data_IF_379647490031
#
_entry.id   IF_379647490031
#
_cell.length_a   1.000
_cell.length_b   1.000
_cell.length_c   1.000
_cell.angle_alpha   90.00
_cell.angle_beta   90.00
_cell.angle_gamma   90.00
#
_symmetry.space_group_name_H-M   'P 1'
#
loop_
_entity.id
_entity.type
_entity.pdbx_description
1 polymer ?
#
# COMPACT_ATOMS: atom_id res chain seq x y z
N UNK A 1 -5.87 22.68 -6.85
CA UNK A 1 -7.20 21.46 -7.21
C UNK A 1 -7.00 21.34 -5.57
N UNK A 2 -8.27 22.02 -4.20
CA UNK A 2 -8.79 21.87 -2.96
C UNK A 2 -9.36 20.20 -3.18
N UNK A 3 -8.64 19.51 -3.09
CA UNK A 3 -8.94 17.84 -2.43
C UNK A 3 -9.20 18.15 -1.37
N UNK A 4 -9.91 18.96 -0.69
CA UNK A 4 -9.55 19.10 0.87
C UNK A 4 -11.03 18.50 1.97
N UNK A 5 -12.09 18.80 1.05
CA UNK A 5 -13.50 18.47 1.58
C UNK A 5 -14.16 17.24 0.80
N UNK A 6 -13.94 15.86 1.06
CA UNK A 6 -15.61 15.42 1.06
C UNK A 6 -16.15 14.92 2.46
N UNK A 7 -17.66 15.86 2.61
CA UNK A 7 -18.55 15.97 3.38
C UNK A 7 -17.94 16.80 4.57
N UNK A 8 -17.62 17.77 4.11
CA UNK A 8 -16.81 19.00 5.82
C UNK A 8 -15.73 18.28 6.12
N UNK A 9 -15.34 17.36 6.16
CA UNK A 9 -14.37 16.59 6.84
C UNK A 9 -12.80 16.86 5.78
N UNK A 10 -11.92 16.99 6.68
CA UNK A 10 -10.54 17.33 6.33
C UNK A 10 -9.83 15.86 5.71
N UNK A 11 -10.27 14.85 4.95
CA UNK A 11 -10.03 13.91 3.82
C UNK A 11 -8.60 13.39 4.40
N UNK A 12 -7.54 14.36 4.12
CA UNK A 12 -6.28 13.97 4.24
C UNK A 12 -6.15 13.88 5.43
N UNK A 13 -6.78 14.90 6.55
CA UNK A 13 -5.91 14.94 7.70
C UNK A 13 -6.24 13.76 8.58
N UNK A 14 -7.61 13.75 8.26
CA UNK A 14 -8.55 12.18 8.58
C UNK A 14 -7.65 10.95 8.09
N UNK A 15 -7.22 10.58 7.03
CA UNK A 15 -6.83 9.68 6.21
C UNK A 15 -5.65 9.46 7.02
N UNK A 16 -4.55 10.50 7.23
CA UNK A 16 -2.99 10.22 7.94
C UNK A 16 -3.46 9.92 9.37
N UNK A 17 -3.99 10.44 10.16
CA UNK A 17 -4.33 10.70 11.69
C UNK A 17 -4.91 9.18 11.79
N UNK A 18 -5.49 8.34 11.06
CA UNK A 18 -6.24 7.33 11.43
C UNK A 18 -5.52 6.16 11.24
N UNK A 19 -4.55 6.39 10.06
CA UNK A 19 -3.82 5.29 9.54
C UNK A 19 -2.71 5.47 11.13
N UNK A 20 -2.21 6.55 11.37
CA UNK A 20 -1.31 6.91 12.42
C UNK A 20 -1.37 6.25 13.66
N UNK A 21 -2.74 6.39 14.16
CA UNK A 21 -3.65 6.03 15.68
C UNK A 21 -3.55 4.45 15.71
N UNK A 22 -3.87 3.39 14.36
CA UNK A 22 -3.87 2.44 14.00
C UNK A 22 -2.97 1.67 13.83
N UNK A 23 -1.78 2.33 13.27
CA UNK A 23 -0.47 1.66 12.79
C UNK A 23 0.13 0.25 13.49
N UNK A 24 0.16 1.13 14.86
CA UNK A 24 1.22 -0.33 16.14
C UNK A 24 0.09 -1.12 15.82
N UNK A 25 -1.12 -1.50 15.90
CA UNK A 25 -1.97 -2.47 16.14
C UNK A 25 -1.75 -3.26 15.09
N UNK A 26 -1.99 -2.65 13.88
CA UNK A 26 -1.74 -3.05 12.16
C UNK A 26 -0.36 -3.88 11.89
N UNK A 27 0.99 -3.23 12.37
CA UNK A 27 1.83 -3.61 12.44
C UNK A 27 2.25 -5.26 13.22
N UNK A 28 1.11 -5.19 14.27
CA UNK A 28 1.37 -6.08 15.30
C UNK A 28 0.73 -7.49 15.10
N UNK A 29 -0.79 -7.28 14.03
CA UNK A 29 -1.39 -8.24 13.48
C UNK A 29 -0.45 -8.76 12.38
N UNK A 30 0.21 -7.74 11.59
CA UNK A 30 0.93 -8.54 10.06
C UNK A 30 2.00 -9.02 10.63
N UNK A 31 2.69 -8.52 11.66
CA UNK A 31 3.48 -9.84 12.61
C UNK A 31 2.67 -11.34 12.99
N UNK A 32 2.03 -11.02 13.69
CA UNK A 32 1.38 -12.31 14.21
C UNK A 32 0.99 -13.40 12.88
N UNK A 33 0.17 -13.21 11.89
CA UNK A 33 0.30 -13.82 10.62
C UNK A 33 0.89 -14.16 10.03
N UNK A 34 2.64 -13.86 10.11
CA UNK A 34 3.63 -14.48 9.76
C UNK A 34 4.07 -16.20 10.25
N UNK A 35 3.42 -17.02 9.43
CA UNK A 35 4.08 -18.72 10.01
C UNK A 35 5.69 -18.73 9.37
N UNK A 36 6.24 -19.50 9.82
CA UNK A 36 7.43 -20.11 9.77
C UNK A 36 8.33 -19.03 8.64
N UNK A 37 7.93 -19.36 7.33
CA UNK A 37 8.50 -18.99 6.16
C UNK A 37 9.09 -17.17 6.36
N UNK A 38 7.60 -16.66 6.41
CA UNK A 38 7.67 -15.57 7.19
C UNK A 38 8.61 -14.80 8.19
N UNK A 39 9.25 -15.51 8.92
CA UNK A 39 9.74 -15.04 10.33
C UNK A 39 11.25 -15.50 9.89
N UNK A 40 11.52 -16.68 8.50
CA UNK A 40 12.91 -17.08 8.52
C UNK A 40 13.02 -16.11 7.55
N UNK A 41 12.41 -15.35 6.14
CA UNK A 41 12.17 -14.21 5.38
C UNK A 41 12.76 -12.91 6.15
N UNK A 42 11.65 -12.49 7.16
CA UNK A 42 12.39 -11.62 8.43
C UNK A 42 14.17 -11.13 9.02
N UNK A 43 14.28 -12.77 9.19
CA UNK A 43 15.59 -12.71 9.68
C UNK A 43 16.56 -12.61 8.79
N UNK A 44 16.25 -13.32 7.56
CA UNK A 44 17.03 -13.09 6.29
C UNK A 44 17.47 -11.81 5.95
N UNK A 45 15.87 -10.70 5.64
CA UNK A 45 16.07 -9.58 5.61
C UNK A 45 16.64 -8.66 6.66
N UNK A 46 16.97 -9.41 7.83
CA UNK A 46 17.31 -8.25 8.75
C UNK A 46 19.18 -8.68 8.87
N UNK A 47 19.64 -10.03 8.07
CA UNK A 47 20.69 -10.42 8.41
C UNK A 47 21.40 -10.01 7.31
N UNK A 48 20.54 -10.05 5.98
CA UNK A 48 21.55 -9.75 4.68
C UNK A 48 20.00 -8.19 4.12
N UNK A 49 21.27 -6.98 4.24
CA UNK A 49 20.69 -5.88 3.38
C UNK A 49 19.99 -5.74 2.44
N UNK A 50 19.06 -6.75 2.16
CA UNK A 50 18.97 -7.10 0.74
C UNK A 50 17.95 -5.67 0.49
N UNK A 51 18.33 -5.51 -0.88
CA UNK A 51 17.85 -4.10 -1.39
C UNK A 51 16.66 -4.47 -2.08
N UNK A 52 15.74 -4.02 -2.11
CA UNK A 52 14.15 -4.26 -2.53
C UNK A 52 14.23 -4.15 -3.97
N UNK A 53 15.29 -3.89 -4.50
CA UNK A 53 15.65 -3.82 -6.28
C UNK A 53 15.34 -5.85 -6.71
N UNK A 54 16.07 -6.48 -5.46
CA UNK A 54 16.30 -8.39 -5.49
C UNK A 54 14.79 -8.67 -4.89
N UNK A 55 13.89 -8.30 -3.92
CA UNK A 55 12.52 -9.01 -3.74
C UNK A 55 11.67 -8.69 -5.34
N UNK A 56 11.77 -7.72 -5.66
CA UNK A 56 10.76 -7.37 -7.07
C UNK A 56 11.47 -8.67 -8.18
N UNK A 57 12.79 -8.63 -8.49
CA UNK A 57 13.42 -9.40 -9.25
C UNK A 57 13.62 -10.96 -9.23
N UNK A 58 12.92 -11.27 -8.17
CA UNK A 58 13.59 -12.70 -7.37
C UNK A 58 11.83 -13.90 -8.08
N UNK A 59 10.84 -13.05 -9.62
CA UNK A 59 9.64 -13.61 -9.33
C UNK A 59 9.17 -14.61 -7.84
N UNK A 60 9.32 -13.64 -7.16
CA UNK A 60 8.90 -14.01 -5.63
C UNK A 60 7.26 -13.19 -5.85
N UNK A 61 5.89 -14.21 -5.76
CA UNK A 61 4.78 -13.54 -5.38
C UNK A 61 4.85 -12.24 -4.82
N UNK A 62 4.35 -11.40 -4.93
CA UNK A 62 3.82 -9.83 -4.56
C UNK A 62 3.77 -10.24 -3.34
N UNK A 63 3.03 -11.46 -2.63
CA UNK A 63 2.78 -11.74 -1.24
C UNK A 63 3.82 -12.18 -0.30
N UNK A 64 5.16 -12.11 -0.77
CA UNK A 64 6.42 -12.46 -0.22
C UNK A 64 6.95 -11.38 -0.21
N UNK A 65 6.71 -10.68 -0.81
CA UNK A 65 7.54 -9.24 -1.31
C UNK A 65 7.30 -8.32 0.20
N UNK A 66 5.39 -8.35 -0.06
CA UNK A 66 4.84 -7.20 1.18
C UNK A 66 5.15 -7.99 2.29
N UNK A 67 5.39 -9.13 2.97
CA UNK A 67 5.69 -9.81 4.26
C UNK A 67 6.97 -9.36 4.47
N UNK A 68 7.88 -9.17 3.77
CA UNK A 68 9.19 -8.81 4.04
C UNK A 68 9.61 -7.22 4.61
N UNK A 69 8.55 -6.68 3.65
CA UNK A 69 8.78 -5.21 3.41
C UNK A 69 7.57 -4.62 5.13
N UNK A 70 7.27 -5.64 5.04
CA UNK A 70 5.95 -4.94 6.50
C UNK A 70 7.21 -5.46 8.03
N UNK A 71 7.89 -6.71 7.76
CA UNK A 71 8.75 -6.97 8.98
C UNK A 71 9.82 -6.08 9.61
N UNK A 72 9.92 -5.11 8.30
CA UNK A 72 11.44 -4.10 8.53
C UNK A 72 11.12 -3.19 9.69
N UNK A 73 12.40 -2.73 10.64
CA UNK A 73 11.81 -2.11 11.88
C UNK A 73 11.90 -0.61 11.21
N UNK A 74 11.08 0.70 11.41
CA UNK A 74 11.62 1.98 10.48
C UNK A 74 10.54 2.69 11.63
N UNK A 75 10.73 4.09 11.73
CA UNK A 75 10.62 5.12 12.75
C UNK A 75 10.09 6.13 11.54
N UNK A 76 10.22 5.79 10.40
CA UNK A 76 9.90 7.18 9.60
C UNK A 76 8.21 6.78 8.86
N UNK A 77 7.33 7.96 9.42
CA UNK A 77 6.01 7.85 9.43
C UNK A 77 5.13 7.93 8.12
N UNK A 78 6.26 8.17 6.80
CA UNK A 78 5.65 7.68 5.51
C UNK A 78 5.74 6.11 5.18
N UNK A 79 6.98 5.49 5.42
CA UNK A 79 7.11 4.07 5.76
C UNK A 79 6.63 2.89 6.59
N UNK A 80 6.21 3.89 8.17
CA UNK A 80 4.77 3.09 8.55
C UNK A 80 3.97 3.40 7.74
N UNK A 81 3.14 3.97 7.65
CA UNK A 81 1.83 4.23 6.66
C UNK A 81 1.76 3.08 5.39
N UNK A 82 2.95 2.89 4.74
CA UNK A 82 2.93 2.49 3.66
C UNK A 82 2.97 1.12 3.76
N UNK A 83 4.00 0.45 4.70
CA UNK A 83 3.07 -0.61 5.10
C UNK A 83 2.03 -1.13 6.04
N UNK A 84 1.37 -0.49 6.79
CA UNK A 84 0.01 -0.30 6.85
C UNK A 84 -0.71 -0.77 5.11
N UNK A 85 -0.66 0.43 4.20
CA UNK A 85 -1.31 0.31 3.52
C UNK A 85 -1.28 -1.00 2.48
N UNK A 86 -0.26 -1.43 2.74
CA UNK A 86 0.25 -2.46 1.76
C UNK A 86 0.23 -3.74 2.47
N UNK A 87 -0.21 -4.01 3.73
CA UNK A 87 -0.57 -4.89 4.51
C UNK A 87 -2.14 -5.42 4.81
N UNK A 88 -2.76 -4.45 4.46
CA UNK A 88 -4.38 -4.36 4.52
C UNK A 88 -4.70 -5.14 3.46
N UNK A 89 -4.78 -5.80 2.05
CA UNK A 89 -5.13 -6.55 1.49
C UNK A 89 -4.79 -7.95 1.80
N UNK A 90 -3.87 -8.43 2.48
CA UNK A 90 -3.11 -9.55 3.27
C UNK A 90 -4.32 -10.12 3.91
N UNK A 91 -4.57 -9.04 4.65
CA UNK A 91 -5.18 -9.20 5.98
C UNK A 91 -6.72 -9.34 5.55
N UNK A 92 -6.84 -8.51 5.02
CA UNK A 92 -8.64 -8.83 4.22
C UNK A 92 -8.37 -9.83 3.45
N UNK A 93 -7.62 -10.37 2.35
CA UNK A 93 -7.66 -11.47 1.45
C UNK A 93 -8.07 -10.84 0.23
N UNK A 94 -8.05 -9.96 -0.45
CA UNK A 94 -7.71 -9.56 -1.53
C UNK A 94 -6.81 -9.53 -1.98
N UNK A 95 -6.59 -9.70 -3.09
CA UNK A 95 -5.49 -9.49 -4.50
C UNK A 95 -5.62 -8.13 -5.00
N UNK A 96 -3.77 -8.20 -4.41
CA UNK A 96 -3.77 -6.22 -4.30
C UNK A 96 -2.68 -6.79 -6.26
N UNK A 97 -2.79 -7.75 -6.88
CA UNK A 97 -1.43 -7.50 -7.99
C UNK A 97 -1.56 -7.27 -9.02
N UNK A 98 -3.07 -6.81 -9.31
CA UNK A 98 -3.49 -5.73 -10.39
C UNK A 98 -3.51 -4.51 -9.98
N UNK A 99 -3.42 -3.97 -8.70
CA UNK A 99 -3.66 -2.66 -8.17
C UNK A 99 -2.24 -2.37 -7.82
N UNK A 100 -1.56 -2.73 -7.66
CA UNK A 100 0.00 -2.32 -7.29
C UNK A 100 1.07 -2.66 -8.02
N UNK A 101 1.26 -2.33 -9.13
CA UNK A 101 2.50 -2.62 -10.44
C UNK A 101 4.03 -1.46 -10.15
N UNK A 102 4.61 -2.38 -10.37
CA UNK A 102 6.24 -1.82 -10.44
C UNK A 102 6.81 -1.83 -12.10
N UNK A 103 6.68 -0.29 -12.45
CA UNK A 103 7.60 -0.36 -13.60
C UNK A 103 9.28 0.47 -13.72
N UNK A 104 9.89 0.46 -14.49
CA UNK A 104 11.03 0.79 -14.69
C UNK A 104 11.17 2.49 -15.45
N UNK A 105 12.22 3.65 -15.15
CA UNK A 105 11.63 4.86 -15.85
C UNK A 105 12.01 4.73 -17.33
N UNK A 106 12.82 3.69 -18.24
CA UNK A 106 13.04 3.50 -19.18
C UNK A 106 12.77 2.25 -19.80
N UNK A 107 11.82 1.53 -19.24
CA UNK A 107 10.94 0.59 -19.83
C UNK A 107 10.29 0.87 -20.81
N UNK A 108 10.17 0.60 -22.35
CA UNK A 108 9.17 1.23 -22.97
C UNK A 108 7.88 0.13 -22.66
N UNK A 109 7.67 -0.49 -21.91
CA UNK A 109 6.45 -1.46 -21.30
C UNK A 109 5.29 -0.54 -20.93
N UNK A 110 4.80 0.36 -22.04
CA UNK A 110 3.69 1.15 -21.96
C UNK A 110 2.23 0.54 -22.06
N UNK A 111 2.86 -0.83 -22.46
CA UNK A 111 1.49 -1.38 -22.68
C UNK A 111 0.72 -2.10 -21.94
N UNK A 112 1.76 -2.62 -20.53
CA UNK A 112 1.46 -3.46 -19.26
C UNK A 112 0.53 -2.99 -18.52
N UNK A 113 -0.61 -1.88 -18.55
CA UNK A 113 -1.36 -1.46 -18.07
C UNK A 113 -2.75 -0.61 -18.52
N UNK A 114 -3.05 -1.21 -19.90
CA UNK A 114 -3.85 -1.13 -20.75
C UNK A 114 -5.82 -1.77 -19.98
N UNK A 115 -4.93 -3.20 -19.41
CA UNK A 115 -6.28 -3.66 -19.08
C UNK A 115 -6.66 -3.42 -17.77
N UNK A 116 -6.01 -1.98 -17.13
CA UNK A 116 -6.46 -1.67 -15.56
C UNK A 116 -7.60 -0.63 -15.39
N UNK A 117 -8.65 -1.43 -14.79
CA UNK A 117 -9.77 -0.23 -14.19
C UNK A 117 -8.94 1.05 -13.35
N UNK A 118 -8.25 0.62 -12.01
CA UNK A 118 -7.50 1.23 -11.22
C UNK A 118 -6.10 0.66 -10.76
N UNK A 119 -5.15 1.76 -10.69
CA UNK A 119 -3.61 1.22 -9.85
C UNK A 119 -2.98 1.95 -9.64
N UNK A 120 -2.38 1.67 -8.81
CA UNK A 120 -0.80 2.24 -8.51
C UNK A 120 0.15 1.90 -9.35
N UNK A 121 1.07 2.53 -10.11
CA UNK A 121 2.05 2.20 -10.33
C UNK A 121 3.38 2.95 -9.60
N UNK A 122 4.75 1.91 -8.95
CA UNK A 122 5.57 2.33 -8.52
C UNK A 122 6.65 2.97 -9.66
N UNK A 123 7.34 3.54 -10.31
CA UNK A 123 8.29 3.94 -10.86
C UNK A 123 9.59 3.88 -9.99
N UNK A 124 10.55 2.76 -10.21
CA UNK A 124 11.83 2.66 -9.99
C UNK A 124 13.18 3.41 -11.29
N UNK A 125 13.77 4.22 -10.25
CA UNK A 125 15.29 4.57 -10.98
C UNK A 125 15.66 3.53 -11.57
N UNK A 126 16.41 3.60 -12.58
CA UNK A 126 17.57 2.46 -13.08
C UNK A 126 18.62 2.77 -12.84
N UNK A 127 19.28 1.35 -12.01
CA UNK A 127 20.83 1.00 -11.91
C UNK A 127 21.12 1.89 -11.01
N UNK A 128 21.75 1.68 -10.13
CA UNK A 128 23.04 2.20 -8.94
C UNK A 128 22.60 1.03 -8.11
N UNK A 129 24.12 0.45 -7.75
CA UNK A 129 23.84 -0.12 -6.19
C UNK A 129 23.91 1.20 -4.75
N UNK A 130 22.79 1.13 -4.54
CA UNK A 130 22.97 2.20 -3.65
C UNK A 130 23.09 1.59 -2.25
N UNK A 131 23.87 2.57 -1.28
CA UNK A 131 24.46 1.76 0.10
C UNK A 131 23.13 2.11 0.48
N UNK A 132 23.14 1.80 2.14
CA UNK A 132 22.16 1.20 2.91
C UNK A 132 21.42 2.47 3.98
N UNK A 133 21.27 3.56 3.08
CA UNK A 133 20.74 4.75 3.65
C UNK A 133 19.96 4.93 2.76
N UNK A 134 19.58 5.08 1.36
CA UNK A 134 18.58 5.62 0.26
C UNK A 134 17.48 4.85 0.04
N UNK A 135 16.88 3.90 1.24
CA UNK A 135 16.29 2.46 0.21
C UNK A 135 14.86 2.54 0.88
N UNK A 136 13.80 3.31 0.56
CA UNK A 136 12.64 3.29 1.31
C UNK A 136 11.56 4.43 -0.16
N UNK A 137 12.01 4.85 -0.50
CA UNK A 137 11.42 5.51 -1.45
C UNK A 137 11.70 5.24 -3.29
N UNK A 138 10.34 5.52 -4.16
CA UNK A 138 10.68 4.83 -5.06
C UNK A 138 11.07 6.18 -5.86
N UNK A 139 11.36 6.59 -7.08
CA UNK A 139 11.85 7.51 -8.17
C UNK A 139 10.45 8.54 -8.43
N UNK A 140 9.14 7.56 -8.27
CA UNK A 140 7.53 8.19 -8.57
C UNK A 140 6.62 7.50 -8.30
N UNK A 141 5.47 7.78 -8.05
CA UNK A 141 4.24 6.57 -8.17
C UNK A 141 3.50 7.54 -9.16
N UNK A 142 2.55 6.80 -10.07
CA UNK A 142 1.46 7.57 -10.71
C UNK A 142 0.29 6.63 -10.61
N UNK A 143 -0.82 7.21 -10.99
CA UNK A 143 -2.24 6.93 -10.62
C UNK A 143 -2.49 6.55 -12.04
N UNK A 144 -3.03 4.77 -12.05
CA UNK A 144 -3.73 4.99 -13.69
C UNK A 144 -4.97 4.88 -13.05
N UNK A 145 -6.11 5.32 -14.19
CA UNK A 145 -7.74 4.56 -14.22
C UNK A 145 -8.04 4.29 -15.83
N UNK A 146 -8.75 3.49 -15.91
CA UNK A 146 -8.81 2.98 -17.40
C UNK A 146 -8.00 2.29 -18.26
N UNK A 147 -6.60 1.97 -18.10
CA UNK A 147 -5.83 1.94 -18.46
C UNK A 147 -4.51 3.33 -18.52
N UNK A 148 -5.47 4.60 -18.19
CA UNK A 148 -4.59 5.64 -18.40
C UNK A 148 -3.86 6.66 -17.39
N UNK A 149 -2.75 7.23 -17.62
CA UNK A 149 -1.90 8.02 -16.29
C UNK A 149 -3.04 9.09 -16.05
N UNK A 150 -3.36 9.55 -14.91
CA UNK A 150 -4.72 10.36 -14.73
C UNK A 150 -3.23 11.14 -13.78
N UNK A 151 -2.60 10.92 -12.94
CA UNK A 151 -2.12 11.68 -12.07
C UNK A 151 -0.42 11.10 -12.28
N UNK A 152 0.60 11.76 -12.35
CA UNK A 152 2.35 11.11 -11.91
C UNK A 152 2.78 11.74 -10.75
N UNK A 153 3.52 11.65 -10.91
CA UNK A 153 4.95 12.41 -10.21
C UNK A 153 4.71 12.14 -8.65
N UNK A 154 3.81 11.18 -8.15
CA UNK A 154 3.56 11.58 -6.79
C UNK A 154 4.67 10.84 -6.07
N UNK A 155 4.97 11.51 -4.97
CA UNK A 155 5.93 11.54 -3.52
C UNK A 155 6.30 9.70 -3.56
N UNK A 156 5.12 9.48 -2.96
CA UNK A 156 4.72 8.28 -1.80
C UNK A 156 3.57 7.98 -1.93
N UNK A 157 3.36 6.48 -1.05
CA UNK A 157 2.31 5.58 -1.28
C UNK A 157 0.70 5.80 -0.29
N UNK A 158 1.13 6.56 0.50
CA UNK A 158 0.10 7.03 1.38
C UNK A 158 -0.61 8.41 0.66
N UNK A 159 0.43 9.09 0.16
CA UNK A 159 -0.53 10.70 -0.67
C UNK A 159 -1.12 9.55 -1.96
N UNK A 160 -0.57 8.86 -2.62
CA UNK A 160 -1.54 7.93 -4.15
C UNK A 160 -3.08 7.83 -3.40
N UNK A 161 -3.01 6.58 -2.43
CA UNK A 161 -4.05 6.21 -1.44
C UNK A 161 -4.96 7.22 -1.61
N UNK A 162 -4.22 8.86 -0.45
CA UNK A 162 -4.87 9.42 0.03
C UNK A 162 -5.93 10.38 -1.08
N UNK A 163 -5.47 10.23 -2.79
CA UNK A 163 -5.77 11.13 -3.63
C UNK A 163 -6.70 10.12 -4.34
N UNK A 164 -6.76 9.01 -4.38
CA UNK A 164 -7.68 7.91 -4.76
C UNK A 164 -9.09 8.14 -3.87
N UNK A 165 -9.02 8.00 -3.11
CA UNK A 165 -10.38 8.39 -1.72
C UNK A 165 -11.03 9.58 -2.42
N UNK A 166 -10.27 10.72 -2.28
CA UNK A 166 -10.47 11.87 -3.35
C UNK A 166 -11.61 12.23 -4.13
N UNK A 167 -11.12 10.72 -5.06
CA UNK A 167 -11.57 10.87 -6.47
C UNK A 167 -12.96 10.46 -6.70
N UNK A 168 -13.56 9.98 -5.62
CA UNK A 168 -14.98 8.82 -5.57
C UNK A 168 -14.92 7.93 -6.80
N UNK A 169 -14.00 6.96 -6.60
CA UNK A 169 -14.13 6.15 -7.86
C UNK A 169 -14.79 4.46 -7.25
N UNK A 170 -15.17 4.36 -8.73
CA UNK A 170 -15.87 2.82 -8.51
C UNK A 170 -14.63 1.50 -7.85
N UNK A 171 -14.87 1.07 -6.77
CA UNK A 171 -13.73 0.28 -6.01
C UNK A 171 -12.96 -1.24 -7.20
N UNK A 172 -11.38 -1.12 -7.31
CA UNK A 172 -11.22 -1.72 -8.19
C UNK A 172 -12.13 -3.15 -7.76
N UNK A 173 -12.68 -4.55 -8.03
CA UNK A 173 -13.16 -5.64 -7.54
C UNK A 173 -12.03 -6.35 -6.66
N UNK A 174 -10.72 -6.56 -7.48
CA UNK A 174 -10.18 -7.16 -6.17
C UNK A 174 -9.89 -7.17 -5.12
N UNK A 175 -9.41 -5.30 -4.42
CA UNK A 175 -9.96 -4.56 -3.73
C UNK A 175 -10.68 -4.40 -2.68
N UNK A 176 -11.54 -4.81 -2.90
CA UNK A 176 -13.21 -4.37 -2.65
C UNK A 176 -12.87 -4.11 -0.98
N UNK A 177 -12.49 -5.26 -0.48
CA UNK A 177 -12.58 -5.59 1.39
C UNK A 177 -11.22 -4.19 1.73
N UNK A 178 -10.20 -3.82 1.11
CA UNK A 178 -9.24 -3.18 2.23
C UNK A 178 -9.96 -1.59 1.44
N UNK A 179 -10.65 -1.34 0.47
CA UNK A 179 -10.92 0.48 -0.49
C UNK A 179 -12.56 -0.18 1.42
N UNK A 180 -13.31 -0.49 0.95
CA UNK A 180 -14.18 -0.41 2.18
C UNK A 180 -14.19 -0.53 3.38
N UNK A 181 -12.82 -1.21 3.49
CA UNK A 181 -11.96 -1.12 5.63
C UNK A 181 -11.52 0.26 5.36
N UNK A 182 -10.82 0.76 4.46
CA UNK A 182 -10.54 2.16 4.11
C UNK A 182 -11.20 3.30 4.39
N UNK A 183 -12.39 3.27 3.77
CA UNK A 183 -13.45 4.44 3.91
C UNK A 183 -14.33 4.26 4.99
N UNK A 184 -15.02 2.95 5.39
CA UNK A 184 -15.48 2.78 6.63
C UNK A 184 -15.12 2.81 7.74
N UNK A 185 -13.84 2.43 7.70
CA UNK A 185 -13.27 2.14 9.11
C UNK A 185 -12.28 3.65 9.22
N UNK A 186 -11.44 3.69 8.33
CA UNK A 186 -10.08 4.48 8.61
C UNK A 186 -11.06 5.97 8.89
N UNK A 187 -11.74 6.22 7.20
CA UNK A 187 -12.23 7.61 6.95
C UNK A 187 -14.01 7.93 7.62
N UNK A 188 -14.32 6.66 8.11
CA UNK A 188 -15.66 6.78 8.65
C UNK A 188 -16.28 7.55 7.86
N UNK A 189 -16.34 7.06 6.54
CA UNK A 189 -17.08 7.49 5.15
C UNK A 189 -17.79 6.53 4.67
N UNK A 190 -19.33 6.70 4.28
CA UNK A 190 -20.30 5.60 3.47
C UNK A 190 -21.13 5.25 4.56
N UNK A 191 -21.99 4.12 4.01
CA UNK A 191 -22.40 2.84 4.95
C UNK A 191 -22.10 2.49 6.28
N UNK A 192 -22.61 2.46 7.57
CA UNK A 192 -21.72 2.10 8.61
C UNK A 192 -22.00 0.60 8.73
N UNK A 193 -23.13 -0.05 8.12
CA UNK A 193 -22.75 -1.38 7.91
C UNK A 193 -21.66 -2.24 7.37
N UNK A 194 -20.83 -2.78 8.13
CA UNK A 194 -19.39 -3.43 8.26
C UNK A 194 -19.53 -4.77 8.14
N UNK A 195 -18.98 -5.17 6.89
CA UNK A 195 -19.09 -6.77 6.85
C UNK A 195 -18.65 -7.77 7.58
N UNK A 196 -18.84 -8.90 8.20
CA UNK A 196 -18.53 -9.27 9.27
C UNK A 196 -16.27 -9.17 9.35
N UNK A 197 -15.97 -9.99 8.31
CA UNK A 197 -14.34 -9.21 8.14
C UNK A 197 -13.77 -7.92 8.46
N UNK A 198 -14.62 -6.99 8.04
CA UNK A 198 -14.09 -6.03 8.15
C UNK A 198 -14.24 -4.87 9.78
N UNK A 199 -15.84 -5.61 10.62
CA UNK A 199 -15.99 -5.67 11.63
C UNK A 199 -14.80 -6.24 12.46
N UNK A 200 -14.51 -7.67 12.34
CA UNK A 200 -13.37 -8.21 12.70
C UNK A 200 -12.43 -7.84 13.01
N UNK A 201 -11.79 -7.13 11.81
CA UNK A 201 -10.48 -6.24 12.12
C UNK A 201 -10.39 -4.26 12.58
N UNK A 202 -11.73 -4.21 12.70
CA UNK A 202 -12.03 -3.48 13.23
C UNK A 202 -12.06 -3.25 14.85
N UNK A 203 -12.57 -4.46 15.18
CA UNK A 203 -12.93 -4.42 16.63
C UNK A 203 -11.10 -4.98 17.07
N UNK A 204 -10.07 -6.09 16.09
CA UNK A 204 -9.03 -6.10 16.84
C UNK A 204 -7.65 -4.79 16.78
N UNK A 205 -8.57 -3.52 16.26
CA UNK A 205 -7.82 -2.41 16.08
C UNK A 205 -8.01 -1.83 17.37
N UNK A 206 -9.32 -1.88 18.18
CA UNK A 206 -9.89 -1.00 18.91
C UNK A 206 -9.16 -1.80 20.36
N UNK A 207 -8.33 -2.63 20.79
CA UNK A 207 -7.91 -3.28 21.83
C UNK A 207 -6.88 -2.83 22.24
#
# INVERSE_FOLDING_TARGET
>A
MEFSRIVGKNLKQEFYESIDRHSPRHLEIFGSKRGNVGQLLTQISQQTKLSYRSLFVFNFSYLTCVIVFISQKTTDPTAIRTKVLRGLPIILGDDPTNFFKAGFVNSDDDDSFHDLDIGILLIERDGTVLTSSQHLSPASLKIIIEGEVVMDNIQDLPKAMCILFGLHLNYPKTMKLTFQFIQQVLLSLGHTDLKPKLQTLKNQLAV
#
